data_IF_581070380311
#
_entry.id   IF_581070380311
#
_cell.length_a   1.000
_cell.length_b   1.000
_cell.length_c   1.000
_cell.angle_alpha   90.00
_cell.angle_beta   90.00
_cell.angle_gamma   90.00
#
_symmetry.space_group_name_H-M   'P 1'
#
loop_
_entity.id
_entity.type
_entity.pdbx_description
1 polymer ?
#
# COMPACT_ATOMS: atom_id res chain seq x y z
N UNK A 1 11.27 -4.69 -42.40
CA UNK A 1 11.19 -3.71 -40.75
C UNK A 1 10.44 -4.50 -39.61
N UNK A 2 10.62 -5.23 -39.24
CA UNK A 2 10.19 -5.95 -38.20
C UNK A 2 10.10 -5.02 -37.08
N UNK A 3 8.60 -4.89 -36.33
CA UNK A 3 8.15 -4.27 -35.51
C UNK A 3 7.71 -5.57 -34.57
N UNK A 4 8.38 -6.47 -34.04
CA UNK A 4 7.93 -7.54 -32.66
C UNK A 4 7.33 -6.64 -31.73
N UNK A 5 6.09 -6.34 -31.63
CA UNK A 5 4.87 -5.93 -30.38
C UNK A 5 5.20 -7.16 -29.48
N UNK A 6 6.34 -7.29 -28.52
CA UNK A 6 6.09 -8.61 -27.44
C UNK A 6 4.66 -7.78 -26.78
N UNK A 7 3.93 -9.03 -26.67
CA UNK A 7 2.34 -8.78 -26.43
C UNK A 7 3.35 -9.98 -25.26
N UNK A 8 3.54 -9.34 -24.21
CA UNK A 8 3.20 -9.66 -22.86
C UNK A 8 2.06 -10.40 -22.18
N UNK A 9 2.09 -11.91 -22.80
CA UNK A 9 0.45 -12.11 -22.46
C UNK A 9 0.47 -12.30 -20.73
N UNK A 10 -0.02 -10.97 -20.08
CA UNK A 10 -0.17 -11.52 -18.38
C UNK A 10 -1.36 -12.51 -18.74
N UNK A 11 -0.91 -13.53 -18.09
CA UNK A 11 -1.55 -14.84 -17.66
C UNK A 11 -2.73 -14.28 -17.00
N UNK A 12 -4.28 -14.77 -16.55
CA UNK A 12 -5.23 -14.00 -15.95
C UNK A 12 -5.42 -15.08 -14.68
N UNK A 13 -5.35 -14.69 -13.48
CA UNK A 13 -5.56 -15.35 -12.42
C UNK A 13 -7.18 -15.93 -12.22
N UNK A 14 -7.92 -15.02 -12.46
CA UNK A 14 -9.35 -14.52 -12.64
C UNK A 14 -10.10 -13.15 -12.82
N UNK A 15 -11.43 -13.32 -13.00
CA UNK A 15 -12.44 -11.94 -13.29
C UNK A 15 -12.79 -11.83 -12.49
N UNK A 16 -12.80 -10.48 -11.56
CA UNK A 16 -13.90 -9.76 -10.64
C UNK A 16 -14.85 -8.84 -10.83
N UNK A 17 -16.03 -8.72 -10.17
CA UNK A 17 -16.97 -7.10 -10.70
C UNK A 17 -15.58 -6.09 -10.29
N UNK A 18 -16.07 -5.34 -11.40
CA UNK A 18 -15.95 -3.87 -11.44
C UNK A 18 -16.35 -2.95 -10.32
N UNK A 19 -14.77 -2.43 -9.70
CA UNK A 19 -15.63 -1.35 -8.80
C UNK A 19 -15.11 0.13 -8.82
N UNK A 20 -15.79 0.79 -8.66
CA UNK A 20 -15.31 2.35 -8.76
C UNK A 20 -14.28 2.92 -8.27
N UNK A 21 -13.20 2.67 -9.64
CA UNK A 21 -11.77 3.65 -8.92
C UNK A 21 -10.95 2.10 -9.70
N UNK A 22 -11.47 1.52 -10.39
CA UNK A 22 -10.57 0.18 -10.94
C UNK A 22 -10.07 0.90 -12.75
N UNK A 23 -9.37 0.85 -12.77
CA UNK A 23 -8.52 1.44 -14.17
C UNK A 23 -9.31 0.70 -15.40
N UNK A 24 -9.87 1.46 -16.17
CA UNK A 24 -10.99 0.62 -17.33
C UNK A 24 -10.35 0.47 -18.65
N UNK A 25 -8.62 0.59 -18.55
CA UNK A 25 -7.78 -0.48 -19.28
C UNK A 25 -7.88 -2.12 -18.95
N UNK A 26 -8.32 -2.62 -17.53
CA UNK A 26 -8.15 -3.43 -17.12
C UNK A 26 -9.60 -4.40 -17.45
N UNK A 27 -10.50 -3.52 -17.85
CA UNK A 27 -12.23 -4.29 -18.17
C UNK A 27 -11.69 -5.24 -19.36
N UNK A 28 -12.44 -6.80 -19.10
CA UNK A 28 -12.49 -7.55 -19.84
C UNK A 28 -13.71 -7.45 -20.21
N UNK A 29 -13.74 -6.97 -21.75
CA UNK A 29 -15.21 -6.67 -22.26
C UNK A 29 -15.82 -7.94 -22.80
N UNK A 30 -15.13 -9.30 -23.19
CA UNK A 30 -15.36 -10.79 -23.22
C UNK A 30 -16.48 -11.16 -22.34
N UNK A 31 -15.76 -11.17 -20.71
CA UNK A 31 -16.34 -11.82 -19.47
C UNK A 31 -17.60 -10.77 -19.52
N UNK A 32 -17.33 -9.46 -19.76
CA UNK A 32 -18.36 -8.54 -19.53
C UNK A 32 -19.72 -8.29 -20.54
N UNK A 33 -19.30 -8.72 -21.74
CA UNK A 33 -20.30 -9.18 -22.58
C UNK A 33 -21.88 -10.33 -22.51
N UNK A 34 -20.92 -11.07 -21.34
CA UNK A 34 -21.28 -12.48 -21.18
C UNK A 34 -22.09 -12.32 -20.31
N UNK A 35 -21.78 -11.62 -19.05
CA UNK A 35 -22.77 -11.42 -17.39
C UNK A 35 -23.63 -10.36 -17.43
N UNK A 36 -23.54 -9.31 -18.00
CA UNK A 36 -24.20 -8.22 -18.42
C UNK A 36 -24.02 -7.17 -17.02
N UNK A 37 -22.46 -7.34 -16.60
CA UNK A 37 -21.94 -6.80 -15.92
C UNK A 37 -20.61 -6.30 -15.86
N UNK A 38 -19.80 -5.25 -15.39
CA UNK A 38 -18.60 -4.82 -15.63
C UNK A 38 -17.81 -5.75 -15.13
N UNK A 39 -16.48 -6.73 -15.47
CA UNK A 39 -15.66 -7.68 -15.09
C UNK A 39 -14.30 -6.77 -15.14
N UNK A 40 -13.40 -6.86 -14.38
CA UNK A 40 -12.01 -6.51 -14.86
C UNK A 40 -11.07 -7.98 -14.74
N UNK A 41 -10.05 -7.91 -15.34
CA UNK A 41 -8.69 -8.89 -15.83
C UNK A 41 -7.85 -9.06 -13.92
N UNK A 42 -8.27 -10.07 -13.27
CA UNK A 42 -7.58 -9.99 -12.43
C UNK A 42 -5.82 -10.68 -12.88
N UNK A 43 -5.22 -9.80 -13.21
CA UNK A 43 -3.53 -10.61 -13.46
C UNK A 43 -3.32 -11.66 -12.57
N UNK A 44 -2.40 -13.09 -12.98
CA UNK A 44 -1.71 -13.60 -12.16
C UNK A 44 -0.82 -12.58 -12.06
N UNK A 45 -0.75 -12.44 -10.63
CA UNK A 45 0.19 -11.56 -9.67
C UNK A 45 1.70 -11.93 -10.51
N UNK A 46 2.38 -10.93 -11.01
CA UNK A 46 3.61 -11.03 -12.11
C UNK A 46 4.76 -12.14 -11.95
N UNK A 47 4.34 -13.39 -12.55
CA UNK A 47 5.45 -14.17 -13.11
C UNK A 47 6.99 -12.59 -13.11
N UNK A 48 7.47 -12.59 -12.21
CA UNK A 48 9.10 -12.01 -12.38
C UNK A 48 9.36 -10.37 -11.47
N UNK A 49 8.83 -10.45 -10.61
CA UNK A 49 8.83 -9.11 -9.49
C UNK A 49 9.44 -9.51 -8.34
N UNK A 50 10.01 -8.68 -7.33
CA UNK A 50 10.48 -9.21 -6.49
C UNK A 50 9.19 -8.59 -5.42
N UNK A 51 9.14 -9.51 -4.25
CA UNK A 51 7.89 -8.67 -3.47
C UNK A 51 8.44 -7.64 -2.52
N UNK A 52 7.91 -6.84 -2.30
CA UNK A 52 8.23 -5.68 -1.33
C UNK A 52 7.14 -6.13 -0.20
N UNK A 53 8.12 -6.63 1.01
CA UNK A 53 7.28 -6.38 2.61
C UNK A 53 7.55 -5.34 3.49
N UNK A 54 6.34 -4.17 3.49
CA UNK A 54 6.47 -3.34 4.24
C UNK A 54 5.88 -3.48 6.00
N UNK A 55 6.77 -3.39 6.41
CA UNK A 55 6.22 -3.98 7.98
C UNK A 55 5.69 -1.86 8.59
N UNK A 56 4.72 -1.80 8.93
CA UNK A 56 3.94 -1.02 9.87
C UNK A 56 4.24 -0.91 11.21
N UNK A 57 5.44 -0.33 12.05
CA UNK A 57 5.66 -1.00 13.50
C UNK A 57 4.83 -0.02 14.52
N UNK A 58 3.51 -1.01 15.48
CA UNK A 58 2.77 -0.26 16.02
C UNK A 58 3.32 0.75 17.44
N UNK A 59 2.56 1.63 17.98
CA UNK A 59 3.51 2.39 18.63
C UNK A 59 3.58 1.81 19.66
N UNK A 60 4.15 2.06 20.80
CA UNK A 60 4.46 1.44 22.02
C UNK A 60 3.34 0.68 23.34
N UNK A 61 2.13 1.48 22.95
CA UNK A 61 0.79 0.64 23.37
C UNK A 61 0.38 -0.48 22.81
N UNK A 62 0.49 -1.59 22.89
CA UNK A 62 0.35 -2.61 22.83
C UNK A 62 1.08 -3.94 23.41
N UNK A 63 -0.45 -4.89 23.58
CA UNK A 63 -0.22 -6.42 23.54
C UNK A 63 1.39 -6.91 23.42
N UNK A 64 2.22 -7.08 24.22
CA UNK A 64 3.61 -7.85 23.59
C UNK A 64 3.40 -9.13 23.26
N UNK A 65 2.20 -9.42 23.15
CA UNK A 65 1.66 -11.15 22.54
C UNK A 65 1.32 -11.27 21.12
N UNK A 66 0.28 -9.68 21.30
CA UNK A 66 0.09 -9.65 19.16
C UNK A 66 0.94 -9.24 18.74
N UNK A 67 2.24 -8.41 19.65
CA UNK A 67 3.33 -8.28 18.71
C UNK A 67 4.27 -9.62 18.23
N UNK A 68 4.02 -10.08 19.58
CA UNK A 68 5.34 -11.49 18.80
C UNK A 68 4.20 -12.28 17.89
N UNK A 69 3.04 -11.67 17.51
CA UNK A 69 2.46 -13.14 16.76
C UNK A 69 2.29 -12.10 15.49
N UNK A 70 2.10 -10.95 15.51
CA UNK A 70 2.76 -10.06 14.09
C UNK A 70 3.76 -10.50 13.39
N UNK A 71 4.88 -10.02 14.34
CA UNK A 71 6.35 -10.49 13.96
C UNK A 71 6.66 -12.12 13.42
N UNK A 72 5.83 -13.11 13.63
CA UNK A 72 6.13 -14.22 13.44
C UNK A 72 5.33 -14.07 12.03
N UNK A 73 3.98 -13.20 11.96
CA UNK A 73 3.17 -13.64 10.63
C UNK A 73 4.64 -12.92 9.31
N UNK A 74 4.78 -11.80 8.99
CA UNK A 74 6.16 -11.19 9.17
C UNK A 74 7.14 -12.13 8.60
N UNK A 75 7.88 -12.28 9.43
CA UNK A 75 8.60 -13.53 9.52
C UNK A 75 8.12 -14.86 8.30
N UNK A 76 7.21 -15.79 8.56
CA UNK A 76 6.61 -16.68 7.55
C UNK A 76 6.71 -15.85 6.11
N UNK A 77 5.64 -14.90 5.96
CA UNK A 77 5.71 -13.96 4.59
C UNK A 77 7.60 -13.68 3.93
N UNK A 78 8.31 -13.44 4.79
CA UNK A 78 9.52 -13.44 4.48
C UNK A 78 10.11 -14.63 3.70
N UNK A 79 10.09 -15.71 4.41
CA UNK A 79 10.19 -17.01 3.70
C UNK A 79 9.20 -17.52 2.68
N UNK A 80 8.36 -16.84 2.67
CA UNK A 80 7.31 -17.40 1.23
C UNK A 80 7.70 -17.14 0.33
N UNK A 81 7.77 -15.91 0.75
CA UNK A 81 8.45 -14.39 -0.81
C UNK A 81 10.00 -15.59 -0.86
N UNK A 82 11.09 -15.63 -0.28
CA UNK A 82 12.03 -15.87 -0.75
C UNK A 82 12.01 -17.14 -1.44
N UNK A 83 11.07 -18.75 -0.74
CA UNK A 83 11.01 -19.54 -1.17
C UNK A 83 10.33 -19.74 -2.71
N UNK A 84 9.50 -18.66 -2.80
CA UNK A 84 8.88 -18.80 -4.20
C UNK A 84 9.52 -17.44 -5.06
N UNK A 85 10.19 -16.91 -4.77
CA UNK A 85 11.02 -15.77 -6.30
C UNK A 85 12.57 -15.54 -5.59
N UNK A 86 13.01 -16.03 -5.03
CA UNK A 86 14.74 -16.02 -4.56
C UNK A 86 14.93 -14.56 -4.10
N UNK A 87 14.30 -14.16 -4.12
CA UNK A 87 14.51 -12.37 -3.38
C UNK A 87 13.23 -11.82 -2.52
N UNK A 88 13.69 -10.78 -2.06
CA UNK A 88 12.46 -9.91 -1.26
C UNK A 88 12.53 -8.82 -0.79
N UNK A 89 12.27 -7.83 -1.23
CA UNK A 89 12.52 -6.18 -0.43
C UNK A 89 12.04 -6.22 1.07
N UNK A 90 12.86 -5.66 1.94
CA UNK A 90 11.79 -5.56 3.48
C UNK A 90 12.53 -3.97 3.35
N UNK A 91 10.62 -3.05 3.63
CA UNK A 91 10.75 -1.73 4.33
C UNK A 91 10.29 -1.75 5.90
N UNK A 92 10.97 -1.23 6.77
CA UNK A 92 10.17 -1.23 7.83
C UNK A 92 9.77 0.36 8.36
N UNK A 93 8.72 0.79 8.61
CA UNK A 93 8.15 1.99 9.04
C UNK A 93 7.41 2.64 10.29
N UNK A 94 7.91 3.20 10.77
CA UNK A 94 6.91 3.78 12.12
C UNK A 94 6.60 5.24 11.86
N UNK A 95 4.73 5.11 11.39
CA UNK A 95 4.56 6.72 10.90
C UNK A 95 5.26 7.04 10.15
N UNK A 96 5.90 8.14 10.01
CA UNK A 96 6.41 8.90 9.01
C UNK A 96 8.36 8.90 8.84
N UNK A 97 8.84 7.90 9.40
CA UNK A 97 9.68 7.87 10.12
C UNK A 97 10.15 6.32 9.54
N UNK A 98 11.19 6.46 8.36
CA UNK A 98 11.80 4.74 7.78
C UNK A 98 13.10 4.35 8.49
N UNK A 99 12.53 3.20 9.43
CA UNK A 99 13.07 2.27 10.06
C UNK A 99 14.23 1.72 9.90
N UNK A 100 13.98 0.88 8.80
CA UNK A 100 14.91 0.51 7.93
C UNK A 100 14.40 -0.26 6.37
N UNK A 101 15.41 -0.01 5.50
CA UNK A 101 15.18 -0.69 4.21
C UNK A 101 16.66 -1.50 4.08
N UNK A 102 16.06 -2.90 3.45
CA UNK A 102 16.86 -3.50 3.03
C UNK A 102 16.11 -4.47 1.24
N UNK A 103 16.73 -3.93 0.14
CA UNK A 103 16.56 -4.32 -1.02
C UNK A 103 16.96 -5.71 -1.37
N UNK A 104 16.27 -6.70 -1.87
CA UNK A 104 16.84 -8.18 -2.72
C UNK A 104 17.69 -9.10 -1.76
N UNK A 105 16.64 -9.02 -0.71
CA UNK A 105 17.40 -10.31 0.98
C UNK A 105 16.97 -11.45 -0.29
N UNK A 106 17.97 -12.13 0.00
CA UNK A 106 18.07 -13.92 -0.65
C UNK A 106 18.17 -14.41 0.49
N UNK A 107 18.99 -14.41 1.30
CA UNK A 107 19.01 -15.33 2.71
C UNK A 107 17.78 -14.92 3.74
N UNK A 108 17.08 -16.18 4.23
CA UNK A 108 16.70 -15.29 5.77
C UNK A 108 16.77 -14.93 6.84
N UNK A 109 17.92 -15.08 6.83
CA UNK A 109 18.60 -15.00 8.25
C UNK A 109 19.36 -13.30 8.38
N UNK A 110 19.15 -12.91 7.25
CA UNK A 110 19.35 -11.38 6.82
C UNK A 110 18.22 -10.72 7.39
N UNK A 111 16.75 -11.15 6.52
CA UNK A 111 15.70 -10.51 7.14
C UNK A 111 15.10 -10.61 8.95
N UNK A 112 15.92 -11.87 9.21
CA UNK A 112 15.60 -12.08 10.62
C UNK A 112 16.70 -11.14 11.48
N UNK A 113 17.78 -11.01 10.95
CA UNK A 113 18.83 -10.53 11.54
C UNK A 113 18.20 -8.69 11.22
N UNK A 114 17.53 -8.45 10.35
CA UNK A 114 16.93 -6.61 10.11
C UNK A 114 15.89 -6.81 10.99
N UNK A 115 15.01 -8.22 11.73
CA UNK A 115 13.97 -7.70 12.69
C UNK A 115 14.52 -7.75 13.73
N UNK A 116 15.40 -8.55 14.31
CA UNK A 116 16.17 -8.33 15.39
C UNK A 116 16.33 -6.85 15.88
N UNK A 117 16.13 -6.84 17.50
CA UNK A 117 15.90 -5.66 18.16
C UNK A 117 14.88 -4.32 17.56
N UNK A 118 13.98 -4.77 16.76
CA UNK A 118 12.63 -4.01 16.38
C UNK A 118 11.90 -3.90 17.83
N UNK A 119 11.64 -2.99 17.94
CA UNK A 119 10.46 -2.99 19.42
C UNK A 119 9.69 -1.92 18.46
N UNK A 120 8.15 -2.02 19.24
CA UNK A 120 7.36 -0.93 19.25
C UNK A 120 7.64 0.19 19.52
N UNK A 121 7.74 1.16 18.20
CA UNK A 121 8.21 2.28 18.15
C UNK A 121 7.36 3.40 18.37
N UNK A 122 7.80 4.79 18.91
CA UNK A 122 6.68 6.06 19.52
C UNK A 122 7.34 6.58 18.35
N UNK A 123 6.43 6.89 17.04
CA UNK A 123 7.00 8.28 15.51
C UNK A 123 7.15 9.49 16.82
N UNK A 124 8.07 9.89 16.26
CA UNK A 124 8.34 11.65 16.72
C UNK A 124 8.01 12.72 16.47
N UNK A 125 7.33 12.31 14.98
CA UNK A 125 6.78 12.81 13.80
C UNK A 125 5.41 12.03 13.41
N UNK A 126 4.26 12.98 13.16
CA UNK A 126 3.26 12.44 12.94
C UNK A 126 2.69 13.19 11.98
N UNK A 127 2.25 12.88 10.33
CA UNK A 127 1.64 13.26 9.09
C UNK A 127 0.45 13.42 9.30
N UNK A 128 -0.49 13.84 10.08
CA UNK A 128 -1.84 14.34 10.85
C UNK A 128 -1.74 16.27 10.81
N UNK A 129 -0.46 16.18 11.00
CA UNK A 129 -0.16 17.89 11.70
C UNK A 129 0.33 18.24 10.02
N UNK A 130 1.37 17.72 9.31
CA UNK A 130 1.78 18.38 8.58
C UNK A 130 1.61 17.41 7.40
N UNK A 131 0.08 16.88 6.75
CA UNK A 131 0.07 16.45 5.66
C UNK A 131 0.54 16.42 4.46
N UNK A 132 1.54 15.26 3.80
CA UNK A 132 1.56 15.62 2.16
C UNK A 132 0.67 15.56 1.33
N UNK A 133 0.78 16.05 0.04
CA UNK A 133 -0.09 15.69 -0.76
C UNK A 133 -1.18 14.82 -1.24
N UNK A 134 -0.59 13.73 -0.68
CA UNK A 134 -1.25 12.05 -1.30
C UNK A 134 -2.44 12.08 -0.25
N UNK A 135 -2.10 12.76 1.34
CA UNK A 135 -3.08 12.72 2.62
C UNK A 135 -3.72 13.75 2.08
N UNK A 136 -3.55 14.62 1.94
CA UNK A 136 -4.37 15.76 1.20
C UNK A 136 -5.64 15.50 0.42
N UNK A 137 -5.19 15.22 -0.63
CA UNK A 137 -5.89 14.46 -2.01
C UNK A 137 -6.65 13.62 -1.10
N UNK A 138 -6.26 12.30 -0.34
CA UNK A 138 -7.30 11.71 0.44
C UNK A 138 -8.36 12.06 1.05
N UNK A 139 -8.23 13.35 1.92
CA UNK A 139 -9.13 14.10 2.46
C UNK A 139 -10.06 14.69 1.20
N UNK A 140 -9.37 15.38 0.64
CA UNK A 140 -10.18 16.02 -0.35
C UNK A 140 -11.70 14.81 -1.22
N UNK A 141 -11.30 13.37 -1.00
CA UNK A 141 -12.17 12.31 -1.49
C UNK A 141 -13.44 12.11 -0.59
N UNK A 142 -12.85 12.29 0.98
CA UNK A 142 -14.20 11.91 1.77
C UNK A 142 -15.18 12.47 1.43
N UNK A 143 -16.71 11.72 0.95
CA UNK A 143 -17.58 12.85 0.44
C UNK A 143 -18.04 13.36 1.81
N UNK A 144 -17.91 14.22 1.91
CA UNK A 144 -19.26 15.68 2.86
C UNK A 144 -20.19 15.23 2.14
N UNK A 145 -20.68 14.31 2.23
CA UNK A 145 -22.04 14.15 1.33
C UNK A 145 -23.08 14.52 2.45
N UNK A 146 -23.65 15.86 2.76
CA UNK A 146 -24.39 16.99 3.44
C UNK A 146 -25.04 17.48 2.58
N UNK A 147 -26.68 16.81 2.83
CA UNK A 147 -27.62 17.41 1.63
C UNK A 147 -27.92 19.15 1.35
N UNK A 148 -27.21 19.32 2.51
CA UNK A 148 -27.22 20.77 2.73
C UNK A 148 -26.54 22.16 1.83
N UNK A 149 -26.75 22.73 0.86
CA UNK A 149 -26.64 23.59 0.20
C UNK A 149 -25.18 24.49 1.06
N UNK A 150 -25.15 24.76 1.98
CA UNK A 150 -23.92 25.32 2.91
C UNK A 150 -22.79 24.52 3.18
N UNK A 151 -23.40 22.81 3.06
CA UNK A 151 -22.38 22.04 3.63
C UNK A 151 -21.50 21.92 2.04
N UNK A 152 -22.03 21.71 1.18
CA UNK A 152 -21.34 21.25 0.05
C UNK A 152 -20.63 23.00 -0.26
N UNK A 153 -20.70 24.02 -0.36
CA UNK A 153 -19.67 25.17 -0.48
C UNK A 153 -18.97 24.82 1.03
N UNK A 154 -18.86 24.76 1.74
CA UNK A 154 -17.93 24.61 2.70
C UNK A 154 -17.10 23.30 2.56
N UNK A 155 -17.28 21.86 1.97
CA UNK A 155 -16.80 21.29 1.24
C UNK A 155 -15.90 21.73 0.06
N UNK A 156 -16.38 22.52 -0.94
CA UNK A 156 -15.87 22.59 -1.91
C UNK A 156 -14.38 23.81 -1.65
N UNK A 157 -15.14 24.52 -0.97
CA UNK A 157 -13.33 25.73 -0.06
C UNK A 157 -12.56 24.59 0.54
N UNK A 158 -12.79 23.84 1.67
CA UNK A 158 -12.36 23.04 2.01
C UNK A 158 -11.29 22.38 0.58
N UNK A 159 -11.90 22.00 -0.02
CA UNK A 159 -11.05 20.80 -0.81
C UNK A 159 -9.89 21.98 -2.14
N UNK A 160 -10.63 22.92 -2.28
CA UNK A 160 -9.67 24.13 -2.89
C UNK A 160 -8.59 24.38 -2.35
N UNK A 161 -8.65 24.77 -0.62
CA UNK A 161 -7.97 25.09 -0.02
C UNK A 161 -6.22 23.71 0.22
N UNK A 162 -7.10 22.28 0.37
CA UNK A 162 -6.39 21.43 0.38
C UNK A 162 -5.68 20.80 -1.10
N UNK A 163 -6.28 21.29 -1.68
CA UNK A 163 -5.70 21.21 -3.05
C UNK A 163 -4.49 21.69 -3.93
N UNK A 164 -4.68 23.51 -3.07
CA UNK A 164 -3.64 23.95 -2.84
C UNK A 164 -2.32 24.10 -2.12
N UNK A 165 -2.74 23.37 -0.95
CA UNK A 165 -1.48 23.00 -0.26
C UNK A 165 -0.72 21.68 -0.90
N UNK A 166 -1.36 20.61 -1.53
CA UNK A 166 -0.83 19.25 -2.59
C UNK A 166 0.00 19.31 -3.16
N UNK A 167 -0.26 21.09 -3.60
CA UNK A 167 1.24 21.40 -5.27
C UNK A 167 2.10 21.79 -4.40
N UNK A 168 2.42 21.55 -3.28
CA UNK A 168 3.78 21.79 -2.11
C UNK A 168 5.09 21.13 -2.50
N UNK A 169 6.08 20.89 -2.09
CA UNK A 169 7.38 20.18 -2.40
C UNK A 169 6.86 18.85 -1.10
N UNK A 170 7.30 17.78 -1.78
CA UNK A 170 7.09 16.48 -1.53
C UNK A 170 7.56 16.36 -0.26
N UNK A 171 7.00 16.30 0.98
CA UNK A 171 7.68 15.42 2.31
C UNK A 171 8.71 14.68 2.56
N UNK A 172 10.01 14.73 3.41
CA UNK A 172 11.25 13.74 3.29
C UNK A 172 10.60 12.29 3.39
N UNK A 173 9.43 12.01 4.16
CA UNK A 173 9.27 10.75 4.07
C UNK A 173 8.32 10.39 2.79
N UNK A 174 8.09 11.01 2.24
CA UNK A 174 7.41 10.79 0.86
C UNK A 174 8.46 10.16 -0.22
N UNK A 175 10.14 11.27 -0.42
CA UNK A 175 10.92 10.80 -1.05
C UNK A 175 11.56 9.52 -0.70
N UNK A 176 11.61 9.57 0.43
CA UNK A 176 12.28 8.65 0.65
C UNK A 176 11.56 7.07 0.82
N UNK A 177 9.71 6.91 0.54
CA UNK A 177 9.32 5.91 0.55
C UNK A 177 9.37 5.91 -1.24
N UNK A 178 9.35 7.18 -1.91
CA UNK A 178 9.47 6.97 -3.52
C UNK A 178 11.05 6.24 -3.87
N UNK A 179 12.02 6.44 -3.25
CA UNK A 179 13.18 6.01 -3.05
C UNK A 179 13.25 4.39 -2.69
N UNK A 180 12.74 4.24 -1.60
CA UNK A 180 12.66 2.74 -1.66
C UNK A 180 11.61 1.97 -2.49
N UNK A 181 10.84 2.01 -2.50
CA UNK A 181 9.99 1.85 -3.95
C UNK A 181 10.36 1.70 -5.49
N UNK A 182 11.33 2.31 -5.56
CA UNK A 182 11.95 2.37 -6.80
C UNK A 182 13.05 1.66 -7.17
N UNK A 183 13.75 1.33 -5.40
CA UNK A 183 15.31 0.45 -5.40
C UNK A 183 14.61 -0.69 -5.06
N UNK A 184 13.38 -1.05 -4.97
CA UNK A 184 13.01 -2.74 -4.74
C UNK A 184 12.09 -3.10 -6.23
N UNK A 185 11.55 -2.58 -6.60
CA UNK A 185 11.52 -3.17 -8.20
C UNK A 185 10.35 -4.02 -8.01
N UNK A 186 9.59 -3.56 -7.08
CA UNK A 186 8.72 -4.20 -7.06
C UNK A 186 7.25 -4.33 -7.98
N UNK A 187 6.39 -5.33 -8.15
CA UNK A 187 4.72 -5.10 -8.55
C UNK A 187 4.32 -5.55 -7.93
N UNK A 188 4.24 -6.07 -6.66
CA UNK A 188 3.28 -6.09 -5.65
C UNK A 188 4.10 -5.52 -4.11
N UNK A 189 3.18 -4.97 -3.51
CA UNK A 189 3.99 -4.38 -2.12
C UNK A 189 2.74 -4.95 -0.58
N UNK A 190 3.37 -5.63 -0.01
CA UNK A 190 3.11 -6.38 1.14
C UNK A 190 2.77 -5.75 2.61
N UNK A 191 1.63 -4.69 2.93
CA UNK A 191 1.64 -3.52 3.65
C UNK A 191 1.61 -4.62 5.05
N UNK A 192 2.27 -5.43 6.55
CA UNK A 192 2.31 -5.74 7.31
C UNK A 192 1.20 -4.86 8.64
N UNK A 193 0.79 -4.08 9.36
CA UNK A 193 -0.21 -3.55 10.15
C UNK A 193 -0.91 -3.82 11.02
N UNK A 194 -0.99 -3.18 12.06
CA UNK A 194 -1.73 -3.47 13.53
C UNK A 194 -2.87 -2.57 13.06
N UNK A 195 -2.66 -1.88 12.23
CA UNK A 195 -4.29 -0.72 12.18
C UNK A 195 -4.60 -0.15 13.44
N UNK A 196 -3.96 0.16 14.53
CA UNK A 196 -3.91 0.82 15.91
C UNK A 196 -4.87 2.32 15.58
N UNK A 197 -5.95 2.39 16.29
CA UNK A 197 -6.43 3.47 16.12
C UNK A 197 -5.85 4.62 16.28
N UNK A 198 -5.73 5.53 15.35
CA UNK A 198 -5.20 6.72 15.25
C UNK A 198 -4.67 7.61 14.22
N UNK A 199 -3.67 7.88 13.53
CA UNK A 199 -3.38 8.49 12.66
C UNK A 199 -2.81 7.31 11.68
N UNK A 200 -3.23 7.19 10.20
CA UNK A 200 -3.04 6.40 9.06
C UNK A 200 -2.66 6.75 8.22
N UNK A 201 -2.11 8.78 8.20
CA UNK A 201 -1.68 9.26 7.25
C UNK A 201 -0.73 9.27 6.53
N UNK A 202 0.21 8.27 7.17
CA UNK A 202 1.43 7.56 6.09
C UNK A 202 1.15 6.07 5.49
N UNK A 203 0.58 5.87 5.93
CA UNK A 203 -0.07 4.44 5.20
C UNK A 203 -0.64 4.97 3.78
N UNK A 204 -1.85 5.91 3.94
CA UNK A 204 -2.07 6.54 2.77
C UNK A 204 -1.36 6.83 2.14
N UNK A 205 -0.21 7.66 2.40
CA UNK A 205 0.69 8.24 1.59
C UNK A 205 1.62 7.51 1.21
N UNK A 206 1.98 6.57 1.92
CA UNK A 206 2.65 5.04 1.25
C UNK A 206 1.84 4.26 0.30
N UNK A 207 0.60 4.33 0.24
CA UNK A 207 -0.01 3.26 -0.48
C UNK A 207 -0.72 4.49 -2.14
N UNK A 208 -0.54 5.47 -1.41
CA UNK A 208 -0.82 6.61 -3.22
C UNK A 208 0.73 6.60 -4.00
N UNK A 209 1.75 6.50 -3.04
CA UNK A 209 2.97 6.42 -3.66
C UNK A 209 3.38 4.66 -4.42
N UNK A 210 3.17 3.79 -4.29
CA UNK A 210 2.87 2.52 -4.94
C UNK A 210 1.72 2.61 -5.85
N UNK A 211 0.75 3.22 -5.45
CA UNK A 211 -0.56 3.53 -6.79
C UNK A 211 -0.05 3.72 -8.09
N UNK A 212 1.08 5.32 -7.26
CA UNK A 212 1.39 6.06 -8.80
C UNK A 212 2.28 5.16 -9.38
N UNK A 213 3.06 4.25 -8.96
CA UNK A 213 4.20 3.19 -9.98
C UNK A 213 3.12 2.28 -10.22
N UNK A 214 1.75 2.03 -10.04
CA UNK A 214 1.12 0.97 -10.80
C UNK A 214 0.94 0.03 -10.12
N UNK A 215 1.75 -0.41 -8.63
CA UNK A 215 2.19 -1.65 -7.84
C UNK A 215 0.81 -1.99 -7.10
N UNK A 216 0.31 -3.26 -7.04
CA UNK A 216 -0.34 -4.18 -6.52
C UNK A 216 -0.36 -3.74 -4.90
N UNK A 217 -1.32 -3.59 -4.17
CA UNK A 217 -0.77 -3.51 -2.59
C UNK A 217 -1.87 -4.35 -1.89
N UNK A 218 -1.69 -5.13 -1.11
CA UNK A 218 -2.01 -6.28 -0.05
C UNK A 218 -1.66 -5.61 1.33
N UNK A 219 -2.88 -5.62 1.81
CA UNK A 219 -2.85 -5.12 3.21
C UNK A 219 -2.67 -6.65 4.30
N UNK A 220 -2.25 -7.06 5.00
CA UNK A 220 -2.42 -7.77 6.22
C UNK A 220 -2.81 -7.30 7.63
N UNK A 221 -3.66 -7.27 7.97
CA UNK A 221 -4.08 -6.57 9.33
C UNK A 221 -4.74 -7.80 10.08
N UNK A 222 -5.15 -7.68 11.58
CA UNK A 222 -6.12 -7.99 12.31
C UNK A 222 -7.29 -8.22 11.56
N UNK A 223 -7.99 -9.31 11.86
CA UNK A 223 -9.62 -9.69 11.81
C UNK A 223 -10.46 -8.26 12.57
N UNK A 224 -11.60 -7.71 11.54
CA UNK A 224 -12.05 -6.69 12.14
C UNK A 224 -11.22 -5.38 12.03
N UNK A 225 -9.75 -5.08 11.89
CA UNK A 225 -9.08 -3.86 11.68
C UNK A 225 -9.88 -3.05 10.94
N UNK A 226 -10.51 -3.14 9.86
CA UNK A 226 -10.81 -2.25 9.17
C UNK A 226 -10.19 -2.63 7.95
N UNK A 227 -9.91 -1.30 6.41
CA UNK A 227 -8.92 -1.33 5.25
C UNK A 227 -8.63 0.33 5.46
N UNK A 228 -7.91 0.44 4.17
CA UNK A 228 -7.66 1.78 4.15
C UNK A 228 -7.51 1.95 2.25
N UNK A 229 -7.98 3.27 2.20
CA UNK A 229 -8.26 3.71 0.58
C UNK A 229 -7.19 3.70 -0.04
N UNK A 230 -7.24 2.69 -1.21
CA UNK A 230 -6.25 2.51 -2.16
C UNK A 230 -5.17 0.75 -2.03
N UNK A 231 -6.35 0.02 -1.02
CA UNK A 231 -5.33 -1.56 -0.85
C UNK A 231 -6.51 -2.09 -1.75
N UNK A 232 -5.93 -3.14 -2.29
CA UNK A 232 -6.61 -4.25 -3.69
C UNK A 232 -7.33 -5.20 -2.74
N UNK A 233 -6.36 -5.88 -1.72
CA UNK A 233 -7.24 -6.60 -1.27
C UNK A 233 -6.35 -6.65 0.56
N UNK A 234 -7.45 -6.99 1.22
CA UNK A 234 -7.04 -7.58 2.59
C UNK A 234 -6.81 -8.53 2.97
N UNK A 235 -5.90 -9.35 3.48
CA UNK A 235 -5.44 -10.46 3.90
C UNK A 235 -5.06 -10.46 5.90
N UNK A 236 -5.43 -11.88 6.27
CA UNK A 236 -5.40 -11.56 7.92
C UNK A 236 -4.50 -12.03 8.41
N UNK A 237 -3.69 -11.41 9.30
CA UNK A 237 -2.21 -12.13 10.23
C UNK A 237 -2.87 -13.68 10.33
#
# INVERSE_FOLDING_TARGET
MDRKAALTSQEIRGFRPYHSGDDPRQVDWKITAKRGTLYVREPTGLEGGVSLISVDLPARTGDPEIFARFMMAISSAVEGAIAARNDCSLLVVAGPEIVRFISRIQDIREALAAFSGLLPFEPRTYLYRAPGPAALAARVRHPGAGADPCDREYHARLRDILSAFAVEKPMPFTVAIRGALSQAGAAEVRIFSLLQPGDKSHLIQFIHEAKVRGMRVVLQAPAGAGTIMGVDAVEVL
#
